data_IF_981443449265
#
_entry.id   IF_981443449265
#
_cell.length_a   1.000
_cell.length_b   1.000
_cell.length_c   1.000
_cell.angle_alpha   90.00
_cell.angle_beta   90.00
_cell.angle_gamma   90.00
#
_symmetry.space_group_name_H-M   'P 1'
#
loop_
_entity.id
_entity.type
_entity.pdbx_description
1 polymer ?
#
# COMPACT_ATOMS: atom_id res chain seq x y z
N UNK A 1 -17.94 9.17 0.48
CA UNK A 1 -17.84 10.02 0.04
C UNK A 1 -18.59 10.52 -1.58
N UNK A 2 -18.00 11.59 -2.36
CA UNK A 2 -18.66 11.89 -3.64
C UNK A 2 -17.47 12.09 -4.79
N UNK A 3 -17.18 11.22 -6.08
CA UNK A 3 -16.90 11.64 -6.58
C UNK A 3 -16.91 13.52 -7.09
N UNK A 4 -15.94 14.15 -7.00
CA UNK A 4 -15.43 15.94 -7.10
C UNK A 4 -14.79 15.62 -8.08
N UNK A 5 -15.01 16.88 -9.07
CA UNK A 5 -14.15 17.49 -10.16
C UNK A 5 -12.00 17.33 -9.33
N UNK A 6 -12.40 17.36 -8.49
CA UNK A 6 -10.70 17.67 -7.49
C UNK A 6 -10.26 16.08 -7.38
N UNK A 7 -11.47 15.17 -7.22
CA UNK A 7 -11.40 13.42 -7.31
C UNK A 7 -10.82 13.11 -8.47
N UNK A 8 -11.71 13.52 -9.38
CA UNK A 8 -11.49 13.40 -10.91
C UNK A 8 -9.98 13.81 -11.01
N UNK A 9 -9.19 14.80 -10.56
CA UNK A 9 -7.77 15.34 -11.00
C UNK A 9 -6.66 14.04 -10.45
N UNK A 10 -7.10 14.09 -8.81
CA UNK A 10 -6.03 12.96 -7.95
C UNK A 10 -6.33 11.59 -9.12
N UNK A 11 -7.29 11.06 -9.18
CA UNK A 11 -7.29 9.71 -10.03
C UNK A 11 -6.58 10.20 -11.41
N UNK A 12 -6.65 11.27 -12.07
CA UNK A 12 -5.59 11.32 -13.40
C UNK A 12 -4.67 10.79 -13.28
N UNK A 13 -3.69 11.62 -11.79
CA UNK A 13 -2.58 11.51 -11.79
C UNK A 13 -2.11 10.25 -10.94
N UNK A 14 -2.89 9.25 -10.62
CA UNK A 14 -3.11 8.25 -10.49
C UNK A 14 -2.80 7.34 -11.46
N UNK A 15 -3.10 7.04 -12.83
CA UNK A 15 -2.45 6.45 -13.84
C UNK A 15 -1.02 6.53 -14.58
N UNK A 16 -0.92 5.11 -15.07
CA UNK A 16 0.54 4.84 -15.03
C UNK A 16 0.78 5.79 -16.10
N UNK A 17 2.20 6.12 -15.61
CA UNK A 17 3.47 7.16 -16.54
C UNK A 17 3.54 8.73 -15.88
N UNK A 18 2.18 8.62 -14.77
CA UNK A 18 2.21 9.95 -14.20
C UNK A 18 3.08 10.34 -13.54
N UNK A 19 2.97 9.49 -12.30
CA UNK A 19 3.45 9.04 -11.48
C UNK A 19 4.91 8.53 -10.75
N UNK A 20 3.99 7.25 -11.45
CA UNK A 20 4.93 6.07 -11.66
C UNK A 20 4.83 5.35 -12.65
N UNK A 21 5.49 4.30 -13.07
CA UNK A 21 5.57 3.76 -14.73
C UNK A 21 4.37 2.94 -14.65
N UNK A 22 3.71 2.11 -13.54
CA UNK A 22 2.52 1.16 -13.45
C UNK A 22 1.03 2.58 -13.21
N UNK A 23 1.73 3.35 -12.40
CA UNK A 23 0.93 4.00 -11.60
C UNK A 23 -0.23 3.13 -10.57
N UNK A 24 -0.88 3.90 -10.22
CA UNK A 24 -1.69 3.54 -9.00
C UNK A 24 -2.89 2.70 -8.68
N UNK A 25 -3.88 2.61 -10.35
CA UNK A 25 -4.90 2.19 -10.80
C UNK A 25 -4.83 0.90 -10.70
N UNK A 26 -4.25 0.04 -11.98
CA UNK A 26 -3.76 -1.25 -12.46
C UNK A 26 -5.03 -1.10 -13.64
N UNK A 27 -5.96 -1.59 -13.73
CA UNK A 27 -6.83 -2.37 -14.93
C UNK A 27 -8.19 -1.62 -13.76
N UNK A 28 -8.24 -0.87 -12.95
CA UNK A 28 -9.60 -1.06 -12.33
C UNK A 28 -10.01 0.21 -12.87
N UNK A 29 -11.24 0.03 -13.34
CA UNK A 29 -12.29 0.80 -13.85
C UNK A 29 -13.10 1.90 -13.51
N UNK A 30 -13.02 1.30 -11.98
CA UNK A 30 -13.85 2.37 -11.10
C UNK A 30 -13.63 3.77 -10.61
N UNK A 31 -14.42 4.94 -9.92
CA UNK A 31 -14.44 5.73 -9.65
C UNK A 31 -13.22 5.92 -8.54
N UNK A 32 -12.13 6.44 -8.05
CA UNK A 32 -11.36 6.79 -6.92
C UNK A 32 -12.14 6.27 -5.73
N UNK A 33 -13.29 7.37 -5.66
CA UNK A 33 -13.98 7.39 -4.10
C UNK A 33 -14.91 5.44 -4.09
N UNK A 34 -15.28 5.47 -4.86
CA UNK A 34 -15.58 4.06 -5.05
C UNK A 34 -14.89 2.68 -4.61
N UNK A 35 -13.44 2.87 -5.24
CA UNK A 35 -12.04 2.01 -4.35
C UNK A 35 -12.01 1.93 -3.34
N UNK A 36 -11.95 3.74 -2.64
CA UNK A 36 -11.76 3.57 -1.29
C UNK A 36 -13.04 3.78 -0.42
N UNK A 37 -14.14 3.71 -0.77
CA UNK A 37 -15.77 3.51 -0.21
C UNK A 37 -15.14 1.81 -0.14
N UNK A 38 -15.11 1.72 -0.58
CA UNK A 38 -15.64 -0.27 -1.04
C UNK A 38 -14.29 -1.25 0.15
N UNK A 39 -12.96 -0.60 0.03
CA UNK A 39 -11.80 -1.46 0.80
C UNK A 39 -12.43 -0.64 2.15
N UNK A 40 -12.44 0.86 2.96
CA UNK A 40 -13.02 0.60 4.00
C UNK A 40 -13.97 0.40 4.13
N UNK A 41 -15.25 -0.11 3.71
CA UNK A 41 -16.38 -0.96 4.05
C UNK A 41 -15.62 -2.03 4.70
N UNK A 42 -14.72 -3.01 4.17
CA UNK A 42 -13.69 -4.11 4.12
C UNK A 42 -13.00 -4.59 5.50
N UNK A 43 -12.54 -2.99 5.10
CA UNK A 43 -11.37 -3.00 6.65
C UNK A 43 -12.84 -2.75 7.96
N UNK A 44 -13.38 -2.01 7.90
CA UNK A 44 -14.74 -2.12 9.07
C UNK A 44 -14.82 -3.13 9.33
N UNK A 45 -15.54 -4.06 8.43
CA UNK A 45 -16.14 -5.64 8.86
C UNK A 45 -14.94 -6.62 9.15
N UNK A 46 -13.94 -6.18 8.68
CA UNK A 46 -12.70 -7.23 9.41
C UNK A 46 -12.27 -6.76 11.19
N UNK A 47 -12.95 -5.58 11.81
CA UNK A 47 -12.95 -4.59 12.90
C UNK A 47 -11.26 -4.53 13.37
N UNK A 48 -11.09 -3.55 12.17
CA UNK A 48 -9.46 -3.35 11.59
C UNK A 48 -9.55 -1.82 11.62
N UNK A 49 -8.46 -0.82 11.55
CA UNK A 49 -8.47 0.66 10.88
C UNK A 49 -7.24 0.28 10.21
N UNK A 50 -7.24 2.02 9.45
CA UNK A 50 -6.00 1.83 8.11
C UNK A 50 -4.87 2.22 9.07
N UNK A 51 -5.43 2.80 10.33
CA UNK A 51 -3.73 3.00 11.28
C UNK A 51 -3.20 1.55 11.66
N UNK A 52 -3.68 0.80 12.12
CA UNK A 52 -3.64 -0.67 12.78
C UNK A 52 -2.98 -1.37 11.37
N UNK A 53 -3.38 -1.36 10.02
CA UNK A 53 -2.73 -2.13 9.03
C UNK A 53 -1.49 -1.19 8.34
N UNK A 54 -1.41 0.11 8.29
CA UNK A 54 -0.37 1.25 8.09
C UNK A 54 0.87 0.46 9.19
N UNK A 55 0.61 0.93 10.28
CA UNK A 55 1.21 0.41 11.36
C UNK A 55 1.88 -0.83 11.35
N UNK A 56 1.36 -1.73 10.64
CA UNK A 56 2.11 -3.40 10.86
C UNK A 56 2.79 -3.09 9.63
N UNK A 57 2.82 -2.56 8.47
CA UNK A 57 3.49 -2.53 7.18
C UNK A 57 4.65 -1.79 7.72
N UNK A 58 5.01 -0.60 8.36
CA UNK A 58 5.85 0.64 8.78
C UNK A 58 6.94 -0.37 9.81
N UNK A 59 6.12 -0.96 10.66
CA UNK A 59 6.81 -1.82 11.49
C UNK A 59 7.64 -2.78 10.82
N UNK A 60 7.28 -3.40 9.72
CA UNK A 60 7.93 -4.59 8.99
C UNK A 60 8.57 -3.68 8.05
N UNK A 61 8.40 -3.11 8.17
CA UNK A 61 9.49 -2.16 6.83
C UNK A 61 10.72 -1.58 7.28
N UNK A 62 10.45 -1.32 8.95
CA UNK A 62 11.46 -0.70 9.49
C UNK A 62 12.41 -1.69 9.80
N UNK A 63 12.14 -2.94 10.35
CA UNK A 63 12.79 -4.34 10.74
C UNK A 63 13.37 -4.98 9.46
N UNK A 64 13.19 -4.63 8.59
CA UNK A 64 13.40 -5.02 7.17
C UNK A 64 14.92 -4.38 6.81
N UNK A 65 14.70 -2.97 6.74
CA UNK A 65 15.33 -2.20 6.76
C UNK A 65 16.70 -2.12 6.98
N UNK A 66 17.41 -3.10 8.59
CA UNK A 66 18.35 -3.93 8.71
C UNK A 66 18.86 -4.70 8.15
N UNK A 67 18.46 -5.28 6.76
CA UNK A 67 19.19 -6.13 6.25
C UNK A 67 19.82 -6.39 4.94
N UNK A 68 19.62 -4.49 4.39
CA UNK A 68 19.93 -3.68 3.35
C UNK A 68 20.36 -4.28 2.35
N UNK A 69 18.92 -4.81 2.02
CA UNK A 69 18.70 -5.57 0.50
C UNK A 69 18.49 -7.37 1.03
N UNK A 70 19.23 -7.53 2.02
CA UNK A 70 19.11 -8.97 2.52
C UNK A 70 18.15 -9.38 3.22
N UNK A 71 17.42 -10.57 3.26
CA UNK A 71 16.24 -11.00 3.85
C UNK A 71 16.16 -11.07 4.99
N UNK A 72 15.35 -10.60 5.72
CA UNK A 72 15.28 -10.25 7.58
C UNK A 72 14.23 -11.04 7.98
N UNK A 73 14.39 -11.86 8.94
CA UNK A 73 13.43 -12.81 9.41
C UNK A 73 12.62 -11.73 11.03
N UNK A 74 11.47 -11.62 10.58
CA UNK A 74 10.71 -10.83 11.80
C UNK A 74 9.66 -11.79 12.74
N UNK A 75 9.63 -11.31 13.47
CA UNK A 75 9.06 -12.35 14.72
C UNK A 75 8.81 -13.53 14.49
N UNK A 76 9.88 -14.93 13.83
CA UNK A 76 9.94 -16.13 13.12
C UNK A 76 8.59 -16.26 12.60
N UNK A 77 7.84 -15.18 12.22
CA UNK A 77 6.69 -15.33 10.93
C UNK A 77 7.15 -14.39 9.36
N UNK A 78 7.55 -13.50 9.35
CA UNK A 78 7.81 -13.05 8.49
C UNK A 78 8.71 -13.25 7.84
N UNK A 79 9.26 -12.91 6.51
CA UNK A 79 10.58 -12.42 5.93
C UNK A 79 10.23 -11.11 5.36
N UNK A 80 11.51 -10.15 5.31
CA UNK A 80 11.00 -8.71 5.26
C UNK A 80 12.39 -8.69 3.74
N UNK A 81 12.42 -8.18 2.84
CA UNK A 81 13.35 -7.48 1.87
C UNK A 81 12.93 -6.02 1.79
N UNK A 82 13.83 -5.12 1.64
CA UNK A 82 14.08 -3.57 1.45
C UNK A 82 14.90 -3.58 0.35
N UNK A 83 14.09 -3.13 -0.73
CA UNK A 83 14.88 -2.36 -1.53
C UNK A 83 15.27 -0.94 -1.50
N UNK A 84 16.12 0.04 -1.45
CA UNK A 84 15.92 1.11 -1.82
C UNK A 84 16.58 1.66 -3.30
N UNK A 85 15.56 2.49 -4.11
CA UNK A 85 16.32 3.19 -5.00
C UNK A 85 16.30 4.51 -4.72
N UNK A 86 17.42 5.25 -5.88
CA UNK A 86 17.63 6.86 -5.41
C UNK A 86 15.93 7.50 -6.22
N UNK A 87 15.83 8.18 -5.46
CA UNK A 87 14.35 9.12 -5.99
C UNK A 87 13.23 8.97 -4.63
N UNK A 88 12.28 9.74 -5.26
CA UNK A 88 10.84 9.85 -3.92
C UNK A 88 9.83 9.93 -4.86
N UNK A 89 8.72 9.19 -4.38
CA UNK A 89 7.44 9.54 -5.15
C UNK A 89 6.55 10.36 -4.45
N UNK A 90 6.03 11.23 -4.73
CA UNK A 90 5.03 11.88 -4.50
C UNK A 90 3.47 11.33 -4.38
N UNK A 91 2.64 12.13 -3.32
CA UNK A 91 2.03 11.26 -3.39
C UNK A 91 0.38 11.75 -4.22
N UNK A 92 -0.60 11.03 -5.14
CA UNK A 92 -1.05 11.68 -5.69
C UNK A 92 -2.53 11.88 -5.53
N UNK A 93 -2.78 12.55 -4.28
CA UNK A 93 -3.72 13.59 -3.55
C UNK A 93 -3.55 14.83 -3.94
N UNK A 94 -1.88 15.19 -3.37
CA UNK A 94 -1.52 16.40 -4.07
C UNK A 94 -1.72 17.87 -2.77
N UNK A 95 -1.58 16.82 -1.73
CA UNK A 95 -1.15 17.50 -0.43
C UNK A 95 0.39 17.64 0.23
N UNK A 96 1.10 17.46 -1.30
CA UNK A 96 2.68 17.62 -0.79
C UNK A 96 3.86 16.60 0.16
N UNK A 97 2.99 15.68 0.41
CA UNK A 97 4.00 14.80 0.88
C UNK A 97 4.71 13.75 -0.48
N UNK A 98 6.23 13.63 -0.08
CA UNK A 98 6.89 12.58 -0.31
C UNK A 98 7.11 11.32 -0.27
N UNK A 99 6.92 10.18 -0.31
CA UNK A 99 7.97 8.97 0.33
C UNK A 99 9.28 8.65 -0.78
N UNK A 100 9.94 8.07 0.06
CA UNK A 100 11.07 7.38 -0.76
C UNK A 100 10.94 6.41 -1.62
N UNK A 101 11.69 6.56 -2.27
CA UNK A 101 11.46 5.20 -3.66
C UNK A 101 12.19 3.79 -2.82
N UNK A 102 11.50 3.15 -2.27
CA UNK A 102 11.59 1.59 -1.62
C UNK A 102 10.64 1.30 -1.87
N UNK A 103 10.91 -0.28 -2.47
CA UNK A 103 10.41 -1.52 -2.41
C UNK A 103 10.45 -2.30 -1.54
N UNK A 104 9.21 -2.49 -1.03
CA UNK A 104 9.43 -3.79 0.48
C UNK A 104 8.25 -4.72 -0.05
N UNK A 105 9.26 -6.34 0.20
CA UNK A 105 8.24 -7.54 -0.03
C UNK A 105 8.27 -7.90 1.23
N UNK A 106 7.51 -8.87 1.41
CA UNK A 106 6.89 -8.85 2.87
C UNK A 106 6.33 -10.50 2.89
N UNK A 107 6.76 -11.49 3.13
CA UNK A 107 6.72 -13.35 3.21
C UNK A 107 5.72 -13.30 4.07
N UNK A 108 4.70 -13.67 4.56
CA UNK A 108 3.88 -15.06 5.08
C UNK A 108 4.70 -16.28 5.66
N UNK A 109 5.42 -16.92 6.33
CA UNK A 109 6.09 -17.59 6.55
C UNK A 109 5.49 -19.02 6.54
N UNK A 110 4.31 -19.05 7.40
CA UNK A 110 2.77 -19.71 7.81
C UNK A 110 2.28 -20.10 6.24
N UNK A 111 1.58 -18.86 5.76
CA UNK A 111 0.81 -18.89 4.65
C UNK A 111 1.04 -19.26 3.22
N UNK A 112 2.50 -18.98 3.26
CA UNK A 112 3.84 -18.95 1.74
C UNK A 112 3.14 -18.34 1.18
N UNK A 113 2.35 -17.23 1.17
CA UNK A 113 1.85 -15.71 1.02
C UNK A 113 2.82 -15.02 0.92
N UNK A 114 3.00 -13.67 0.06
CA UNK A 114 3.71 -12.39 0.15
C UNK A 114 3.02 -11.22 -0.61
N UNK A 115 3.63 -9.96 -0.33
CA UNK A 115 3.17 -8.17 -0.41
C UNK A 115 4.06 -8.17 -0.91
N UNK A 116 3.67 -6.92 -2.16
CA UNK A 116 5.03 -5.97 -2.51
C UNK A 116 4.03 -4.74 -1.77
N UNK A 117 5.19 -3.75 -0.97
CA UNK A 117 4.28 -2.29 -0.65
C UNK A 117 5.41 -1.89 -0.90
N UNK A 118 5.38 -0.23 -0.47
CA UNK A 118 6.28 0.88 -0.76
C UNK A 118 6.03 2.15 0.24
N UNK A 119 6.81 3.23 0.90
CA UNK A 119 6.50 3.86 2.03
C UNK A 119 5.07 4.85 1.47
N UNK A 120 4.95 4.82 -0.09
CA UNK A 120 4.31 5.87 -0.55
C UNK A 120 2.68 4.80 -0.26
N UNK A 121 2.76 3.38 -0.39
CA UNK A 121 1.46 2.82 -0.12
C UNK A 121 1.29 2.37 1.69
N UNK A 122 1.66 2.83 2.36
CA UNK A 122 1.68 3.01 3.71
C UNK A 122 1.00 4.74 4.07
N UNK A 123 1.29 5.54 3.17
CA UNK A 123 0.60 6.67 3.30
C UNK A 123 -0.29 6.74 3.02
N UNK A 124 -0.29 6.13 1.49
CA UNK A 124 -1.65 6.44 0.83
C UNK A 124 -3.23 5.42 1.73
N UNK A 125 -2.61 4.33 2.63
CA UNK A 125 -3.63 3.62 3.06
C UNK A 125 -3.85 4.34 4.32
N UNK A 126 -2.90 4.97 5.16
CA UNK A 126 -3.05 6.06 6.69
C UNK A 126 -3.90 6.97 6.67
N UNK A 127 -3.30 8.16 5.41
CA UNK A 127 -4.01 9.16 5.29
C UNK A 127 -5.18 9.43 4.45
N UNK A 128 -5.60 8.78 3.38
CA UNK A 128 -6.04 8.23 2.27
C UNK A 128 -7.52 7.15 2.07
N UNK A 129 -7.45 5.83 3.06
CA UNK A 129 -7.94 4.64 3.31
C UNK A 129 -7.58 4.15 1.22
N UNK A 130 -6.81 4.68 1.17
CA UNK A 130 -6.42 3.76 -0.87
C UNK A 130 -5.51 2.63 -0.80
N UNK A 131 -6.25 1.95 -0.82
CA UNK A 131 -5.20 0.23 -1.23
C UNK A 131 -4.98 0.17 -2.25
N UNK A 132 -4.84 0.96 -3.11
CA UNK A 132 -4.31 0.82 -4.86
C UNK A 132 -5.31 0.10 -5.11
N UNK A 133 -5.61 0.34 -6.51
CA UNK A 133 -6.67 -0.01 -7.81
C UNK A 133 -6.49 -1.27 -8.14
N UNK A 134 -7.47 -2.56 -8.36
CA UNK A 134 -7.32 -3.63 -8.91
C UNK A 134 -6.34 -3.82 -9.93
N UNK A 135 -5.73 -5.09 -10.04
CA UNK A 135 -4.09 -5.14 -11.00
C UNK A 135 -3.47 -4.47 -11.14
N UNK A 136 -2.99 -3.52 -10.07
CA UNK A 136 -2.15 -2.66 -9.26
C UNK A 136 -1.11 -3.78 -8.93
N UNK A 137 0.60 -3.94 -9.27
CA UNK A 137 1.29 -4.57 -9.05
C UNK A 137 1.55 -4.15 -7.14
N UNK A 138 1.40 -3.27 -6.63
CA UNK A 138 0.61 -2.61 -5.56
C UNK A 138 -0.33 -2.81 -4.60
N UNK A 139 -1.35 -3.36 -5.31
CA UNK A 139 -2.69 -3.45 -4.54
C UNK A 139 -2.76 -4.19 -3.34
N UNK A 140 -2.73 -3.67 -2.55
CA UNK A 140 -3.40 -4.19 -0.81
C UNK A 140 -4.51 -4.49 -0.72
N UNK A 141 -5.40 -5.64 -0.80
CA UNK A 141 -6.26 -6.30 -0.70
C UNK A 141 -6.49 -6.65 0.55
N UNK A 142 -7.81 -5.65 1.13
CA UNK A 142 -7.49 -5.68 2.84
C UNK A 142 -8.02 -7.06 3.16
N UNK A 143 -8.83 -7.60 2.67
CA UNK A 143 -8.70 -8.95 3.29
C UNK A 143 -7.04 -9.77 2.79
N UNK A 144 -6.56 -10.08 2.20
CA UNK A 144 -5.82 -10.65 1.50
C UNK A 144 -4.49 -10.35 2.75
N UNK A 145 -4.36 -8.65 2.71
CA UNK A 145 -3.32 -8.10 3.83
C UNK A 145 -3.38 -8.59 5.33
N UNK A 146 -4.95 -8.27 5.55
CA UNK A 146 -4.92 -8.38 7.16
C UNK A 146 -4.81 -9.35 7.53
N UNK A 147 -4.76 -10.80 6.26
CA UNK A 147 -4.75 -12.08 6.65
C UNK A 147 -2.94 -12.36 6.40
N UNK A 148 -2.55 -11.83 5.42
CA UNK A 148 -1.27 -11.79 5.38
C UNK A 148 0.04 -11.71 6.63
N UNK A 149 -0.95 -10.29 7.84
CA UNK A 149 -0.19 -9.77 8.15
C UNK A 149 -0.37 -9.98 9.64
N UNK A 150 -1.14 -11.13 9.85
CA UNK A 150 -1.96 -11.96 10.65
C UNK A 150 -2.75 -10.85 11.87
N UNK A 151 -3.40 -9.88 11.27
CA UNK A 151 -4.48 -8.89 12.28
C UNK A 151 -5.50 -9.83 12.29
N UNK A 152 -6.22 -10.76 11.81
CA UNK A 152 -7.20 -11.48 11.68
C UNK A 152 -7.05 -13.02 11.86
#
# INVERSE_FOLDING_TARGET
MKQTPDFDRIQENMRAGNITGPGFLGDDDRNLVDIISEDQITVKELGLTNEIIADKLEMLMKEGERGFGSPVKVDDRFVVIVEESRGYIPCPFRHGHLSKKVNVNVRNIALKEEIDYSPISIHLIREHGFFQGKGSPYRLDPTRIAKILELV
#
